data_IF_066587469524
#
_entry.id   IF_066587469524
#
_cell.length_a   1.000
_cell.length_b   1.000
_cell.length_c   1.000
_cell.angle_alpha   90.00
_cell.angle_beta   90.00
_cell.angle_gamma   90.00
#
_symmetry.space_group_name_H-M   'P 1'
#
loop_
_entity.id
_entity.type
_entity.pdbx_description
1 polymer ?
#
# COMPACT_ATOMS: atom_id res chain seq x y z
N UNK A 1 3.57 3.13 -9.76
CA UNK A 1 4.66 2.85 -9.04
C UNK A 1 6.58 3.18 -9.00
N UNK A 2 7.09 3.54 -10.17
CA UNK A 2 8.00 4.03 -10.24
C UNK A 2 8.36 5.53 -9.33
N UNK A 3 7.58 5.98 -9.38
CA UNK A 3 7.25 7.74 -8.85
C UNK A 3 7.39 7.20 -7.11
N UNK A 4 6.38 6.34 -7.06
CA UNK A 4 5.99 5.99 -5.21
C UNK A 4 7.76 5.77 -4.88
N UNK A 5 8.50 4.68 -5.40
CA UNK A 5 9.68 4.03 -5.05
C UNK A 5 10.58 5.51 -4.99
N UNK A 6 10.74 5.99 -5.93
CA UNK A 6 10.78 7.45 -5.86
C UNK A 6 11.10 8.45 -4.93
N UNK A 7 10.12 8.83 -4.21
CA UNK A 7 9.58 9.26 -3.16
C UNK A 7 9.65 8.48 -2.10
N UNK A 8 9.62 7.26 -1.77
CA UNK A 8 10.03 6.59 -0.53
C UNK A 8 11.81 6.88 -0.39
N UNK A 9 12.13 6.43 -1.33
CA UNK A 9 13.44 6.81 -1.80
C UNK A 9 13.97 7.83 -0.89
N UNK A 10 13.56 8.86 -1.64
CA UNK A 10 13.71 10.09 -0.94
C UNK A 10 13.43 10.93 0.33
N UNK A 11 12.36 10.40 0.65
CA UNK A 11 11.70 10.70 1.74
C UNK A 11 12.62 9.79 3.09
N UNK A 12 13.52 8.66 2.59
CA UNK A 12 14.34 7.90 3.47
C UNK A 12 13.46 7.28 4.87
N UNK A 13 12.01 6.71 4.96
CA UNK A 13 11.23 6.46 6.36
C UNK A 13 12.10 5.95 7.30
N UNK A 14 12.60 4.89 6.87
CA UNK A 14 13.94 4.60 8.20
C UNK A 14 15.16 4.94 8.98
N UNK A 15 15.35 6.14 8.07
CA UNK A 15 15.73 7.17 9.26
C UNK A 15 14.61 8.03 9.83
N UNK A 16 13.61 8.50 8.75
CA UNK A 16 12.73 10.00 9.88
C UNK A 16 12.20 8.35 11.34
N UNK A 17 11.96 7.26 10.67
CA UNK A 17 11.44 6.54 12.29
C UNK A 17 12.31 6.61 13.53
N UNK A 18 13.50 6.75 13.41
CA UNK A 18 14.78 7.04 13.96
C UNK A 18 14.56 8.19 15.16
N UNK A 19 13.91 9.77 14.45
CA UNK A 19 13.80 10.80 14.86
C UNK A 19 12.02 10.77 15.30
N UNK A 20 11.87 11.23 16.38
CA UNK A 20 10.53 11.00 17.40
C UNK A 20 10.44 12.59 17.00
N UNK A 21 11.19 13.35 16.92
CA UNK A 21 10.49 14.70 16.53
C UNK A 21 9.72 14.85 14.93
N UNK A 22 10.11 13.87 14.07
CA UNK A 22 9.41 13.58 12.47
C UNK A 22 8.40 12.91 12.31
N UNK A 23 7.85 12.66 13.54
CA UNK A 23 6.60 11.39 13.71
C UNK A 23 6.06 11.75 12.55
N UNK A 24 5.12 12.58 12.45
CA UNK A 24 3.99 13.43 11.90
C UNK A 24 4.13 13.27 10.52
N UNK A 25 5.68 13.44 9.78
CA UNK A 25 6.37 13.68 8.65
C UNK A 25 6.23 12.09 8.37
N UNK A 26 6.64 11.06 9.00
CA UNK A 26 6.93 9.53 9.10
C UNK A 26 5.99 9.19 8.69
N UNK A 27 4.26 9.32 9.20
CA UNK A 27 2.65 9.13 9.07
C UNK A 27 2.30 9.64 7.75
N UNK A 28 2.78 10.82 7.19
CA UNK A 28 2.55 11.31 6.10
C UNK A 28 3.02 10.62 5.38
N UNK A 29 4.54 10.37 5.15
CA UNK A 29 4.87 9.19 3.87
C UNK A 29 4.37 7.83 3.78
N UNK A 30 4.39 7.33 5.18
CA UNK A 30 3.81 5.69 4.90
C UNK A 30 2.63 5.69 4.32
N UNK A 31 1.79 6.45 4.77
CA UNK A 31 0.45 6.75 4.25
C UNK A 31 0.02 7.27 2.88
N UNK A 32 1.05 7.65 2.46
CA UNK A 32 0.96 7.70 0.61
C UNK A 32 1.14 6.91 0.41
N UNK A 33 2.50 6.06 0.69
CA UNK A 33 2.92 4.78 -0.07
C UNK A 33 1.83 3.83 0.10
N UNK A 34 1.50 3.31 1.38
CA UNK A 34 -0.02 2.54 1.67
C UNK A 34 -1.27 3.07 0.33
N UNK A 35 -1.53 4.54 0.59
CA UNK A 35 -2.59 4.78 -0.25
C UNK A 35 -2.29 4.31 -2.05
N UNK A 36 -1.11 4.87 -2.25
CA UNK A 36 -0.87 4.13 -4.14
C UNK A 36 -0.59 2.88 -3.86
N UNK A 37 -0.46 1.99 -3.24
CA UNK A 37 -0.11 0.70 -3.57
C UNK A 37 -1.92 0.39 -3.05
N UNK A 38 -2.77 0.65 -2.17
CA UNK A 38 -4.00 0.69 -2.41
C UNK A 38 -4.79 0.45 -3.81
N UNK A 39 -4.93 2.12 -4.15
CA UNK A 39 -5.39 1.98 -5.18
C UNK A 39 -4.42 1.26 -6.75
N UNK A 40 -3.30 1.03 -6.55
CA UNK A 40 -2.97 -0.07 -7.58
C UNK A 40 -3.34 -1.08 -6.94
N UNK A 41 -3.75 -1.95 -6.07
CA UNK A 41 -4.71 -3.34 -5.89
C UNK A 41 -5.91 -3.15 -6.65
N UNK A 42 -6.74 -2.18 -6.61
CA UNK A 42 -7.84 -2.22 -7.05
C UNK A 42 -7.62 -2.02 -8.59
N UNK A 43 -6.81 -1.29 -9.50
CA UNK A 43 -6.58 -0.81 -10.39
C UNK A 43 -5.76 -2.72 -11.09
N UNK A 44 -5.06 -3.28 -10.68
CA UNK A 44 -4.98 -4.13 -10.47
C UNK A 44 -5.76 -5.44 -10.64
N UNK A 45 -6.67 -5.45 -9.78
CA UNK A 45 -7.73 -6.43 -9.68
C UNK A 45 -8.53 -7.43 -10.95
N UNK A 46 -8.68 -6.96 -11.85
CA UNK A 46 -8.94 -7.59 -13.29
C UNK A 46 -8.47 -8.11 -14.20
N UNK A 47 -6.62 -8.03 -13.73
CA UNK A 47 -5.64 -9.01 -14.02
C UNK A 47 -4.96 -9.73 -13.35
N UNK A 48 -4.82 -9.41 -12.49
CA UNK A 48 -4.13 -10.20 -11.30
C UNK A 48 -4.85 -10.16 -9.86
N UNK A 49 -6.21 -10.86 -9.74
CA UNK A 49 -7.03 -10.96 -8.44
C UNK A 49 -6.61 -11.90 -7.53
N UNK A 50 -5.97 -12.47 -7.11
CA UNK A 50 -5.10 -13.32 -6.51
C UNK A 50 -3.83 -11.68 -5.68
N UNK A 51 -3.18 -10.92 -6.41
CA UNK A 51 -2.44 -10.60 -5.75
C UNK A 51 -2.88 -9.25 -5.22
N UNK A 52 -4.04 -8.96 -6.11
CA UNK A 52 -4.50 -7.35 -5.57
C UNK A 52 -5.04 -7.42 -4.11
N UNK A 53 -5.68 -9.24 -3.76
CA UNK A 53 -6.48 -8.91 -2.93
C UNK A 53 -5.71 -9.62 -1.35
N UNK A 54 -4.19 -10.21 -2.17
CA UNK A 54 -3.50 -10.18 -0.64
C UNK A 54 -2.69 -8.58 -0.55
N UNK A 55 -2.50 -7.63 -1.96
CA UNK A 55 -1.95 -6.19 -1.28
C UNK A 55 -3.04 -6.16 -0.60
N UNK A 56 -4.63 -5.89 -0.05
CA UNK A 56 -5.41 -5.37 0.32
C UNK A 56 -5.72 -5.94 1.84
N UNK A 57 -5.30 -7.20 2.13
CA UNK A 57 -4.92 -8.06 3.25
C UNK A 57 -3.99 -7.43 4.13
N UNK A 58 -3.03 -7.23 3.18
CA UNK A 58 -1.71 -7.17 3.61
C UNK A 58 -1.48 -5.53 4.35
N UNK A 59 -2.23 -4.91 3.93
CA UNK A 59 -3.09 -3.17 4.24
C UNK A 59 -3.92 -3.23 5.30
N UNK A 60 -4.41 -4.96 5.59
CA UNK A 60 -5.57 -4.60 6.79
C UNK A 60 -6.78 -4.21 6.08
N UNK A 61 -7.24 -4.35 4.29
CA UNK A 61 -8.13 -3.85 4.12
C UNK A 61 -9.07 -5.10 3.41
N UNK A 62 -10.24 -4.59 3.28
CA UNK A 62 -11.43 -6.34 2.88
C UNK A 62 -11.13 -5.99 1.20
N UNK A 63 -11.18 -7.12 0.49
CA UNK A 63 -11.03 -7.35 -0.82
C UNK A 63 -11.75 -6.75 -2.08
N UNK A 64 -10.69 -6.00 -2.79
CA UNK A 64 -11.10 -5.54 -4.14
C UNK A 64 -12.36 -5.71 -4.43
N UNK A 65 -13.40 -7.07 -4.19
CA UNK A 65 -14.58 -7.63 -4.95
C UNK A 65 -15.72 -6.57 -4.23
N UNK A 66 -15.96 -6.59 -2.92
CA UNK A 66 -16.61 -6.09 -1.50
C UNK A 66 -17.37 -4.72 -2.26
N UNK A 67 -16.40 -3.81 -2.50
CA UNK A 67 -17.32 -2.29 -2.52
C UNK A 67 -17.12 -2.04 -4.26
N UNK A 68 -17.86 -1.19 -4.71
CA UNK A 68 -18.55 -0.31 -5.83
C UNK A 68 -17.01 0.39 -6.57
N UNK A 69 -16.55 0.06 -7.65
CA UNK A 69 -15.22 0.45 -7.70
C UNK A 69 -15.49 1.86 -8.20
N UNK A 70 -16.66 2.41 -8.44
CA UNK A 70 -16.15 4.11 -7.96
C UNK A 70 -16.30 4.58 -6.75
N UNK A 71 -16.56 4.16 -5.68
CA UNK A 71 -16.10 4.39 -4.29
C UNK A 71 -14.83 3.99 -4.01
N UNK A 72 -14.24 3.15 -4.31
CA UNK A 72 -12.71 2.59 -3.91
C UNK A 72 -11.99 3.60 -4.44
N UNK A 73 -11.79 4.35 -5.08
CA UNK A 73 -10.48 5.41 -6.18
C UNK A 73 -10.16 6.54 -5.90
N UNK A 74 -11.23 7.00 -4.27
CA UNK A 74 -10.94 7.95 -3.67
C UNK A 74 -10.08 8.15 -2.38
N UNK A 75 -9.23 9.37 -2.83
CA UNK A 75 -7.95 9.05 -2.33
C UNK A 75 -8.38 10.17 -1.11
N UNK A 76 -7.82 9.49 0.19
CA UNK A 76 -8.27 9.38 1.22
C UNK A 76 -9.07 8.94 2.42
N UNK A 77 -9.53 7.97 1.01
CA UNK A 77 -10.60 7.11 1.85
C UNK A 77 -10.69 6.48 2.72
N UNK A 78 -9.64 5.91 3.10
CA UNK A 78 -8.99 4.45 4.49
C UNK A 78 -8.03 5.48 5.13
N UNK A 79 -8.00 4.88 5.95
CA UNK A 79 -6.96 5.10 7.41
C UNK A 79 -6.37 3.80 7.59
N UNK A 80 -4.96 3.28 7.54
CA UNK A 80 -4.32 2.36 7.56
C UNK A 80 -3.64 1.99 9.56
N UNK A 81 -4.74 1.42 10.02
CA UNK A 81 -4.56 1.47 11.62
C UNK A 81 -3.65 0.22 11.77
N UNK A 82 -3.80 -0.26 11.42
CA UNK A 82 -3.34 -2.16 11.13
C UNK A 82 -2.57 -2.44 9.50
N UNK A 83 -1.62 -3.26 9.98
CA UNK A 83 -1.01 -4.02 8.64
C UNK A 83 -1.38 -5.65 9.00
N UNK A 84 -0.94 -6.62 8.11
CA UNK A 84 -0.87 -7.83 8.22
C UNK A 84 0.35 -8.52 7.62
N UNK A 85 0.96 -9.43 8.09
CA UNK A 85 1.78 -10.08 7.21
C UNK A 85 1.50 -11.04 6.59
N UNK A 86 1.77 -10.78 5.44
CA UNK A 86 1.27 -12.22 3.77
C UNK A 86 2.66 -12.52 3.53
N UNK A 87 2.27 -13.07 2.51
CA UNK A 87 3.03 -14.39 1.85
C UNK A 87 3.94 -13.12 0.48
N UNK A 88 5.40 -12.99 0.32
CA UNK A 88 5.59 -12.75 -0.73
C UNK A 88 4.50 -12.63 -2.43
N UNK A 89 3.93 -11.19 -2.14
CA UNK A 89 3.13 -11.12 -3.38
C UNK A 89 4.15 -11.67 -5.04
N UNK A 90 4.74 -11.87 -5.22
CA UNK A 90 5.67 -11.96 -6.34
C UNK A 90 6.86 -12.98 -6.14
N UNK A 91 7.03 -14.29 -5.74
CA UNK A 91 7.77 -15.20 -5.61
C UNK A 91 8.34 -15.39 -6.88
N UNK A 92 9.68 -15.26 -6.45
CA UNK A 92 11.12 -15.87 -7.67
C UNK A 92 10.57 -17.39 -7.94
N UNK A 93 10.87 -17.17 -9.93
CA UNK A 93 10.72 -18.07 -9.97
C UNK A 93 12.13 -19.10 -10.00
N UNK A 94 12.28 -20.20 -9.18
CA UNK A 94 13.35 -21.33 -8.99
C UNK A 94 13.33 -21.84 -10.19
N UNK A 95 14.52 -22.15 -11.06
CA UNK A 95 14.67 -23.00 -12.16
C UNK A 95 15.55 -24.22 -12.13
#
# INVERSE_FOLDING_TARGET
MRQTNQYIERCEPWKLARQPDQQSRLDTVLYTAAEVTRLLAIFLAPYIPTASNNIMHQLGLETTATTSWAQQQTWGSRSFTQVNAGPLLFPRIEN
#
